data_IF_542303698349
#
_entry.id   IF_542303698349
#
_cell.length_a   1.000
_cell.length_b   1.000
_cell.length_c   1.000
_cell.angle_alpha   90.00
_cell.angle_beta   90.00
_cell.angle_gamma   90.00
#
_symmetry.space_group_name_H-M   'P 1'
#
loop_
_entity.id
_entity.type
_entity.pdbx_description
1 polymer ?
#
# COMPACT_ATOMS: atom_id res chain seq x y z
N UNK A 1 -5.21 -11.81 -0.06
CA UNK A 1 -4.35 -11.11 -1.60
C UNK A 1 -4.98 -10.40 -2.56
N UNK A 2 -4.93 -9.06 -3.21
CA UNK A 2 -5.21 -8.37 -4.22
C UNK A 2 -4.90 -8.63 -4.98
N UNK A 3 -3.39 -8.87 -5.27
CA UNK A 3 -2.71 -9.47 -6.07
C UNK A 3 -2.16 -11.04 -6.57
N UNK A 4 -1.92 -10.72 -8.20
CA UNK A 4 -1.32 -12.16 -8.32
C UNK A 4 -0.05 -12.19 -7.86
N UNK A 5 0.34 -13.42 -7.21
CA UNK A 5 1.52 -13.94 -6.46
C UNK A 5 2.57 -13.87 -7.78
N UNK A 6 2.23 -13.48 -8.77
CA UNK A 6 3.06 -13.30 -9.61
C UNK A 6 4.07 -11.58 -10.24
N UNK A 7 3.31 -11.03 -9.38
CA UNK A 7 3.46 -9.49 -9.15
C UNK A 7 4.67 -8.96 -8.38
N UNK A 8 5.69 -8.18 -8.57
CA UNK A 8 6.64 -7.67 -8.08
C UNK A 8 6.37 -6.30 -7.56
N UNK A 9 7.10 -5.56 -6.57
CA UNK A 9 7.05 -4.51 -5.93
C UNK A 9 8.37 -4.24 -6.41
N UNK A 10 8.48 -2.85 -7.03
CA UNK A 10 9.96 -2.71 -7.48
C UNK A 10 10.17 -1.15 -6.93
N UNK A 11 10.87 -1.26 -5.69
CA UNK A 11 10.99 0.32 -4.82
C UNK A 11 11.82 1.82 -5.92
N UNK A 12 11.20 2.94 -5.69
CA UNK A 12 11.45 3.72 -6.41
C UNK A 12 12.60 4.43 -5.53
N UNK A 13 12.52 4.54 -4.51
CA UNK A 13 12.86 5.88 -3.50
C UNK A 13 12.42 5.31 -2.08
N UNK A 14 12.84 6.05 -0.95
CA UNK A 14 13.13 5.41 0.49
C UNK A 14 13.49 6.92 0.94
N UNK A 15 12.28 7.40 2.27
CA UNK A 15 13.05 8.54 2.92
C UNK A 15 12.22 8.22 4.42
N UNK A 16 12.64 9.11 5.24
CA UNK A 16 12.11 9.54 6.63
C UNK A 16 11.70 10.89 6.00
N UNK A 17 9.94 10.91 6.89
CA UNK A 17 9.22 11.71 6.82
C UNK A 17 8.69 12.11 7.55
N UNK A 18 7.95 13.48 7.69
CA UNK A 18 7.18 14.09 8.63
C UNK A 18 5.69 14.19 7.56
N UNK A 19 4.72 13.45 8.16
CA UNK A 19 3.68 13.64 6.96
C UNK A 19 2.77 14.87 7.61
N UNK A 20 2.29 15.27 5.80
CA UNK A 20 1.63 16.69 5.76
C UNK A 20 -0.23 16.34 6.59
N UNK A 21 -0.40 17.54 6.85
CA UNK A 21 -2.12 17.45 7.11
C UNK A 21 -3.26 16.48 6.37
N UNK A 22 -2.69 16.35 5.07
CA UNK A 22 -3.31 15.54 3.75
C UNK A 22 -3.03 14.11 4.14
N UNK A 23 -1.96 13.21 3.89
CA UNK A 23 -1.87 12.23 3.83
C UNK A 23 -1.28 11.88 5.52
N UNK A 24 -1.91 12.70 6.39
CA UNK A 24 -2.05 11.91 8.09
C UNK A 24 -3.73 11.83 8.27
N UNK A 25 -4.27 12.49 7.57
CA UNK A 25 -5.95 12.20 7.57
C UNK A 25 -5.99 10.57 6.80
N UNK A 26 -5.09 10.76 5.39
CA UNK A 26 -5.74 9.42 5.00
C UNK A 26 -4.61 7.97 5.00
N UNK A 27 -3.94 8.53 6.04
CA UNK A 27 -3.35 7.33 6.87
C UNK A 27 -3.84 7.42 8.13
N UNK A 28 -4.30 7.75 8.74
CA UNK A 28 -5.11 7.52 10.24
C UNK A 28 -4.14 8.34 11.15
N UNK A 29 -2.77 8.81 10.95
CA UNK A 29 -2.39 9.67 12.00
C UNK A 29 -2.36 11.13 12.04
N UNK A 30 -1.65 11.25 13.36
CA UNK A 30 -1.50 12.98 13.27
C UNK A 30 -0.52 14.01 12.51
N UNK A 31 -0.42 15.18 11.80
CA UNK A 31 0.21 15.89 10.94
C UNK A 31 1.60 15.95 11.80
N UNK A 32 2.91 15.70 11.03
CA UNK A 32 4.11 15.76 11.82
C UNK A 32 4.39 14.82 12.08
N UNK A 33 3.81 13.51 12.00
CA UNK A 33 3.74 12.04 12.40
C UNK A 33 5.29 11.99 11.86
N UNK A 34 6.11 11.40 12.43
CA UNK A 34 7.50 10.33 11.49
C UNK A 34 6.98 9.22 11.10
N UNK A 35 7.32 9.19 9.77
CA UNK A 35 7.57 7.26 9.52
C UNK A 35 8.23 7.16 8.01
N UNK A 36 8.76 6.26 7.55
CA UNK A 36 9.61 5.55 6.99
C UNK A 36 9.06 5.25 5.37
N UNK A 37 8.78 6.44 4.42
CA UNK A 37 8.07 6.53 3.35
C UNK A 37 8.68 5.50 2.60
N UNK A 38 8.47 4.74 1.53
CA UNK A 38 8.80 3.82 0.49
C UNK A 38 7.87 3.90 -0.54
N UNK A 39 8.45 4.39 -1.78
CA UNK A 39 7.91 5.09 -2.91
C UNK A 39 8.09 3.84 -3.75
N UNK A 40 6.85 3.02 -4.38
CA UNK A 40 7.25 1.99 -5.22
C UNK A 40 6.46 2.01 -6.20
N UNK A 41 6.70 0.88 -7.31
CA UNK A 41 5.45 0.60 -8.31
C UNK A 41 5.36 -0.85 -8.64
N UNK A 42 4.37 -1.38 -8.74
CA UNK A 42 4.55 -3.09 -8.84
C UNK A 42 3.74 -3.08 -10.13
N UNK A 43 4.51 -4.30 -10.86
CA UNK A 43 4.59 -4.74 -11.76
C UNK A 43 4.34 -6.15 -12.20
N UNK A 44 3.17 -6.61 -13.23
CA UNK A 44 2.83 -8.20 -13.62
C UNK A 44 4.07 -8.40 -14.57
N UNK A 45 4.64 -7.43 -15.41
CA UNK A 45 5.86 -7.94 -15.35
C UNK A 45 6.83 -6.64 -15.58
N UNK A 46 8.14 -6.64 -16.73
CA UNK A 46 8.69 -5.56 -16.96
C UNK A 46 8.22 -4.20 -17.20
N UNK A 47 7.14 -4.40 -18.15
CA UNK A 47 6.70 -3.58 -19.08
C UNK A 47 4.83 -2.76 -18.72
N UNK A 48 5.16 -3.73 -17.54
CA UNK A 48 3.83 -3.35 -17.02
C UNK A 48 2.84 -3.38 -16.04
N UNK A 49 3.09 -2.04 -15.35
CA UNK A 49 3.39 -1.25 -14.23
C UNK A 49 1.50 -1.49 -13.80
N UNK A 50 1.24 -2.12 -12.86
CA UNK A 50 -0.43 -1.69 -12.23
C UNK A 50 -0.30 -0.90 -11.43
N UNK A 51 -0.06 -0.28 -10.49
CA UNK A 51 -0.09 0.53 -9.55
C UNK A 51 1.15 1.25 -8.93
N UNK A 52 0.75 2.59 -8.66
CA UNK A 52 1.94 3.29 -7.93
C UNK A 52 1.57 2.62 -6.32
N UNK A 53 2.70 2.39 -5.25
CA UNK A 53 2.09 2.86 -4.03
C UNK A 53 3.47 3.15 -3.13
N UNK A 54 2.80 3.89 -2.37
CA UNK A 54 3.39 4.57 -1.08
C UNK A 54 3.11 3.62 0.16
N UNK A 55 4.17 3.26 0.77
CA UNK A 55 4.02 2.21 1.72
C UNK A 55 5.12 3.15 3.17
N UNK A 56 4.20 3.14 3.76
CA UNK A 56 4.35 4.16 5.44
C UNK A 56 4.74 2.63 6.29
N UNK A 57 6.13 2.83 6.65
CA UNK A 57 6.47 1.79 7.95
C UNK A 57 7.09 2.73 9.16
N UNK A 58 6.85 2.07 10.43
CA UNK A 58 7.48 2.57 11.26
C UNK A 58 8.79 3.11 10.79
N UNK A 59 9.27 4.08 11.30
CA UNK A 59 10.99 4.76 11.75
C UNK A 59 11.70 3.56 12.35
N UNK A 60 11.00 2.45 13.52
CA UNK A 60 12.00 1.53 13.86
C UNK A 60 12.26 0.47 13.14
N UNK A 61 11.55 0.25 11.84
CA UNK A 61 11.29 -0.66 10.47
C UNK A 61 12.05 -0.52 9.31
N UNK A 62 12.57 0.45 9.38
CA UNK A 62 12.74 0.87 8.32
C UNK A 62 14.00 0.73 7.02
N UNK A 63 14.55 -0.09 8.20
CA UNK A 63 15.58 -0.96 7.37
C UNK A 63 14.53 -2.43 6.21
N UNK A 64 13.73 -2.54 6.07
CA UNK A 64 12.71 -3.32 5.31
C UNK A 64 12.98 -2.99 3.95
N UNK A 65 12.93 -1.29 3.64
CA UNK A 65 13.25 -0.88 2.66
C UNK A 65 14.01 -1.62 1.43
N UNK A 66 15.20 -2.31 2.19
CA UNK A 66 15.85 -3.45 1.30
C UNK A 66 15.63 -4.27 1.06
N UNK A 67 14.66 -4.88 1.07
CA UNK A 67 14.26 -6.08 1.49
C UNK A 67 13.02 -5.96 0.37
N UNK A 68 12.43 -5.18 0.98
CA UNK A 68 11.36 -4.97 -0.55
C UNK A 68 11.23 -5.53 -1.93
N UNK A 69 10.44 -6.47 -2.89
CA UNK A 69 11.20 -6.70 -4.21
C UNK A 69 11.94 -8.05 -3.96
N UNK A 70 12.51 -8.35 -3.39
CA UNK A 70 12.76 -9.67 -3.48
C UNK A 70 12.47 -10.48 -3.53
N UNK A 71 11.79 -10.60 -3.51
CA UNK A 71 10.52 -11.91 -4.06
C UNK A 71 8.97 -11.01 -4.30
N UNK A 72 8.15 -11.91 -3.98
CA UNK A 72 6.49 -11.64 -4.03
C UNK A 72 5.90 -11.49 -2.57
N UNK A 73 6.84 -11.47 -1.29
CA UNK A 73 6.43 -11.50 -0.18
C UNK A 73 5.33 -9.98 0.31
N UNK A 74 4.26 -10.08 0.89
CA UNK A 74 3.71 -8.73 0.98
C UNK A 74 4.78 -8.25 2.15
N UNK A 75 4.56 -6.82 1.97
CA UNK A 75 5.57 -5.95 2.95
C UNK A 75 5.14 -6.04 4.05
N UNK A 76 4.15 -6.51 4.86
CA UNK A 76 3.63 -6.51 6.15
C UNK A 76 3.67 -7.56 6.90
N UNK A 77 4.00 -8.97 5.37
CA UNK A 77 4.68 -10.28 5.97
C UNK A 77 6.29 -10.27 6.22
N UNK A 78 6.95 -9.40 5.55
CA UNK A 78 8.25 -8.98 5.67
C UNK A 78 8.44 -8.65 7.23
N UNK A 79 7.76 -7.49 7.87
CA UNK A 79 8.11 -7.17 9.03
C UNK A 79 7.64 -8.00 9.94
N UNK A 80 6.39 -8.91 9.72
CA UNK A 80 5.89 -9.97 10.95
C UNK A 80 7.35 -10.86 10.72
N UNK A 81 8.11 -11.15 10.07
CA UNK A 81 9.42 -12.09 10.16
C UNK A 81 10.44 -11.54 10.47
N UNK A 82 10.50 -10.20 10.50
CA UNK A 82 11.80 -9.66 11.00
C UNK A 82 11.25 -9.12 12.55
N UNK A 83 10.68 -8.32 12.60
CA UNK A 83 10.45 -7.75 14.03
C UNK A 83 9.49 -8.32 15.16
N UNK A 84 8.86 -9.41 14.69
CA UNK A 84 8.25 -10.54 15.56
C UNK A 84 6.97 -9.76 15.47
N UNK A 85 6.10 -8.66 14.99
CA UNK A 85 5.19 -7.83 14.72
C UNK A 85 3.84 -9.00 14.24
N UNK A 86 2.84 -8.99 14.61
CA UNK A 86 1.63 -9.60 13.88
C UNK A 86 0.39 -9.12 13.31
N UNK A 87 0.24 -8.78 12.48
CA UNK A 87 -0.89 -8.27 11.86
C UNK A 87 -2.60 -8.79 12.22
N UNK A 88 -2.67 -8.08 13.69
CA UNK A 88 -4.35 -8.88 13.87
C UNK A 88 -5.41 -8.23 12.87
N UNK A 89 -5.39 -7.48 12.79
CA UNK A 89 -6.47 -6.36 12.02
C UNK A 89 -5.98 -5.63 10.76
N UNK A 90 -6.43 -5.39 9.44
CA UNK A 90 -6.26 -5.29 8.41
C UNK A 90 -7.98 -3.92 7.99
N UNK A 91 -7.67 -2.92 7.77
CA UNK A 91 -8.54 -2.08 7.53
C UNK A 91 -8.33 -1.83 6.07
N UNK A 92 -9.10 -1.50 5.42
CA UNK A 92 -9.21 -1.31 3.48
C UNK A 92 -10.11 -0.08 3.40
N UNK A 93 -9.70 1.11 2.85
CA UNK A 93 -10.30 1.73 2.13
C UNK A 93 -10.62 1.94 1.05
N UNK A 94 -11.14 2.23 -0.18
CA UNK A 94 -11.18 2.13 -1.54
C UNK A 94 -11.52 4.06 -2.09
N UNK A 95 -11.72 4.46 -2.36
CA UNK A 95 -11.40 5.82 -3.08
C UNK A 95 -10.91 6.31 -4.41
N UNK A 96 -12.17 6.79 -5.23
CA UNK A 96 -11.62 7.27 -6.64
C UNK A 96 -10.65 8.11 -6.05
N UNK A 97 -10.21 8.77 -7.47
CA UNK A 97 -8.38 9.54 -7.53
C UNK A 97 -8.28 9.86 -9.17
N UNK A 98 -7.80 11.07 -9.15
CA UNK A 98 -6.96 11.21 -10.21
C UNK A 98 -5.30 11.37 -10.41
N UNK A 99 -4.77 10.48 -10.82
CA UNK A 99 -3.18 10.83 -10.84
C UNK A 99 -2.66 11.78 -11.18
N UNK A 100 -1.35 12.11 -10.36
CA UNK A 100 -0.56 13.54 -10.43
C UNK A 100 0.37 12.88 -11.42
N UNK A 101 1.10 14.34 -11.75
CA UNK A 101 1.63 14.24 -13.26
C UNK A 101 3.27 13.16 -13.24
N UNK A 102 3.66 13.81 -12.03
CA UNK A 102 5.12 12.69 -11.50
C UNK A 102 4.45 10.92 -12.03
N UNK A 103 3.48 10.43 -11.29
CA UNK A 103 3.29 9.31 -11.19
C UNK A 103 2.41 8.86 -12.34
N UNK A 104 1.74 9.70 -13.24
CA UNK A 104 1.38 9.72 -14.27
C UNK A 104 2.55 8.90 -15.57
N UNK A 105 3.78 9.58 -15.27
CA UNK A 105 5.10 9.20 -16.15
C UNK A 105 5.09 7.86 -15.97
N UNK A 106 5.39 7.84 -14.83
CA UNK A 106 6.18 6.45 -14.13
C UNK A 106 4.90 4.91 -14.71
N UNK A 107 3.43 5.50 -14.60
CA UNK A 107 2.35 4.45 -14.90
C UNK A 107 1.99 4.39 -16.31
N UNK A 108 3.07 5.26 -17.22
CA UNK A 108 2.56 5.46 -18.33
C UNK A 108 0.91 5.96 -18.88
N UNK A 109 0.22 7.07 -18.11
CA UNK A 109 -1.03 7.33 -18.08
C UNK A 109 -0.65 9.16 -18.14
N UNK A 110 -1.48 9.54 -18.85
CA UNK A 110 -2.08 10.70 -18.73
C UNK A 110 -2.48 11.68 -17.81
N UNK A 111 -1.76 12.82 -16.72
CA UNK A 111 -1.46 13.44 -15.91
C UNK A 111 -3.72 13.06 -15.58
N UNK A 112 -3.90 13.45 -14.77
CA UNK A 112 -5.20 13.71 -14.48
C UNK A 112 -6.02 12.42 -14.61
N UNK A 113 -5.31 11.09 -15.01
CA UNK A 113 -6.28 10.18 -15.29
C UNK A 113 -7.05 9.64 -14.14
N UNK A 114 -7.89 8.86 -14.00
CA UNK A 114 -8.85 8.42 -13.30
C UNK A 114 -7.89 7.17 -12.19
N UNK A 115 -8.28 7.05 -11.39
CA UNK A 115 -7.50 6.06 -10.72
C UNK A 115 -8.33 5.13 -9.62
N UNK A 116 -8.12 4.63 -9.22
CA UNK A 116 -8.55 3.50 -7.94
C UNK A 116 -7.71 3.54 -6.75
N UNK A 117 -7.64 4.05 -5.64
CA UNK A 117 -6.88 4.22 -4.63
C UNK A 117 -7.42 3.67 -3.24
N UNK A 118 -6.57 2.42 -3.17
CA UNK A 118 -6.99 1.60 -1.87
C UNK A 118 -5.61 1.69 -0.71
N UNK A 119 -6.38 2.15 0.30
CA UNK A 119 -5.57 2.64 1.39
C UNK A 119 -5.83 1.25 2.36
N UNK A 120 -4.58 0.42 2.91
CA UNK A 120 -4.67 -0.54 4.08
C UNK A 120 -3.72 -0.29 4.71
N UNK A 121 -4.26 -0.96 6.62
CA UNK A 121 -3.93 -0.30 7.11
C UNK A 121 -3.40 -1.53 8.04
N UNK A 122 -2.41 -1.76 8.69
CA UNK A 122 -2.25 -3.08 9.72
C UNK A 122 -1.97 -3.07 10.74
N UNK A 123 -2.63 -3.25 11.49
CA UNK A 123 -2.88 -3.07 13.66
C UNK A 123 -2.68 -4.32 14.01
N UNK A 124 -1.45 -3.81 14.76
CA UNK A 124 -0.89 -4.77 15.85
C UNK A 124 -2.13 -5.47 17.14
N UNK A 125 -1.51 -6.60 17.85
CA UNK A 125 -2.74 -7.14 18.89
C UNK A 125 -2.84 -5.88 19.54
N UNK A 126 -1.98 -4.81 19.73
CA UNK A 126 -2.16 -3.28 20.62
C UNK A 126 -2.96 -2.55 20.20
N UNK A 127 -3.20 -2.38 18.87
CA UNK A 127 -4.12 -2.04 18.30
C UNK A 127 -3.02 -0.76 17.23
N UNK A 128 -1.61 -0.51 17.60
CA UNK A 128 -1.18 0.48 16.94
C UNK A 128 -1.18 -0.03 15.65
N UNK A 129 -1.11 0.96 14.45
CA UNK A 129 -0.77 0.52 13.54
C UNK A 129 0.64 0.78 13.31
N UNK A 130 1.16 -0.58 12.26
CA UNK A 130 3.10 -0.55 11.96
C UNK A 130 3.21 -0.60 10.71
N UNK A 131 2.05 -0.36 9.58
CA UNK A 131 2.35 -0.51 8.19
C UNK A 131 0.80 0.15 7.53
N UNK A 132 1.14 1.34 6.82
CA UNK A 132 -0.05 1.70 5.74
C UNK A 132 0.68 1.66 4.50
N UNK A 133 -0.33 1.01 3.71
CA UNK A 133 -0.16 1.09 1.83
C UNK A 133 -1.12 2.03 1.40
N UNK A 134 -0.42 2.95 0.57
CA UNK A 134 -1.80 3.66 -0.10
C UNK A 134 -1.10 2.95 -1.73
N UNK A 135 -2.13 2.36 -2.31
CA UNK A 135 -2.12 2.05 -3.81
C UNK A 135 -2.96 2.79 -4.98
N UNK A 136 -2.54 3.16 -5.83
CA UNK A 136 -3.00 4.10 -6.98
C UNK A 136 -2.92 3.27 -8.04
N UNK A 137 -4.18 2.81 -8.24
CA UNK A 137 -4.25 2.22 -10.12
C UNK A 137 -4.87 2.68 -11.00
N UNK A 138 -4.52 3.29 -12.08
CA UNK A 138 -4.89 3.57 -12.99
C UNK A 138 -6.15 2.74 -13.40
N UNK A 139 -7.27 3.49 -13.67
CA UNK A 139 -8.46 2.72 -14.45
C UNK A 139 -7.93 1.76 -15.48
N UNK A 140 -8.43 0.54 -14.95
CA UNK A 140 -8.69 -0.72 -15.86
C UNK A 140 -7.40 -1.50 -16.00
N UNK A 141 -6.62 -1.25 -14.87
CA UNK A 141 -5.38 -2.24 -14.61
C UNK A 141 -5.78 -3.18 -13.87
N UNK A 142 -6.82 -2.55 -12.56
CA UNK A 142 -6.69 -3.53 -11.76
C UNK A 142 -8.36 -3.72 -11.20
N UNK A 143 -9.17 -4.63 -10.74
CA UNK A 143 -10.53 -4.59 -10.49
C UNK A 143 -10.41 -5.55 -9.45
N UNK A 144 -10.90 -4.57 -7.88
CA UNK A 144 -11.17 -5.24 -6.88
C UNK A 144 -12.42 -6.04 -6.96
N UNK A 145 -12.15 -7.18 -6.47
CA UNK A 145 -13.70 -8.07 -5.81
C UNK A 145 -13.92 -8.56 -4.69
N UNK A 146 -14.79 -8.60 -4.46
CA UNK A 146 -15.58 -9.08 -3.23
C UNK A 146 -16.80 -9.79 -3.18
N UNK A 147 -16.72 -10.94 -2.31
CA UNK A 147 -17.45 -11.92 -2.23
C UNK A 147 -18.50 -11.80 -1.32
N UNK A 148 -19.80 -11.24 -0.82
CA UNK A 148 -20.68 -11.44 0.57
C UNK A 148 -20.80 -12.43 0.55
N UNK A 149 -21.16 -13.40 1.40
CA UNK A 149 -22.12 -14.97 2.05
C UNK A 149 -23.16 -14.18 2.26
N UNK A 150 -24.34 -14.35 2.46
CA UNK A 150 -25.42 -14.21 3.32
C UNK A 150 -25.25 -15.76 4.12
N UNK A 151 -25.65 -15.73 5.20
CA UNK A 151 -25.36 -16.47 6.56
C UNK A 151 -26.80 -16.94 6.41
N UNK A 152 -27.10 -17.97 6.26
CA UNK A 152 -28.80 -18.57 6.97
C UNK A 152 -28.59 -19.10 7.84
N UNK A 153 -29.50 -18.15 8.26
CA UNK A 153 -30.17 -18.65 10.31
C UNK A 153 -30.91 -19.71 9.91
N UNK A 154 -30.18 -20.84 10.09
CA UNK A 154 -30.82 -22.29 10.29
C UNK A 154 -31.26 -22.00 12.02
N UNK A 155 -32.95 -21.90 12.38
CA UNK A 155 -33.16 -22.13 13.51
C UNK A 155 -33.28 -23.28 13.69
#
# INVERSE_FOLDING_TARGET
>A
LQYSIDTRLKVENSASVEVDAKTAKMIGCDPGDAWHRIESVRYLDEKSPICWSDVYVRPEHQNIADRIGEDTTPVFMVIEKEFGVVAEEVTMDLFAGSIEESKAWVMGVKPGSPTLIIVRKYKDKTGRVFEVSVSEHPAGRFTFSIDLLRSSNSD
#
